data_IF_927152177700
#
_entry.id   IF_927152177700
#
_cell.length_a   1.000
_cell.length_b   1.000
_cell.length_c   1.000
_cell.angle_alpha   90.00
_cell.angle_beta   90.00
_cell.angle_gamma   90.00
#
_symmetry.space_group_name_H-M   'P 1'
#
loop_
_entity.id
_entity.type
_entity.pdbx_description
1 polymer ?
#
# COMPACT_ATOMS: atom_id res chain seq x y z
N UNK A 1 15.43 28.71 -0.40
CA UNK A 1 14.71 29.55 -1.10
C UNK A 1 14.45 29.22 -2.44
N UNK A 2 13.52 28.91 -3.20
CA UNK A 2 13.16 28.13 -4.36
C UNK A 2 12.88 29.61 -5.12
N UNK A 3 13.73 30.45 -5.31
CA UNK A 3 13.74 31.20 -6.22
C UNK A 3 14.01 30.87 -7.81
N UNK A 4 12.98 30.45 -7.90
CA UNK A 4 12.85 30.53 -9.55
C UNK A 4 11.49 31.54 -9.94
N UNK A 5 11.99 31.88 -10.78
CA UNK A 5 10.69 33.31 -11.45
C UNK A 5 10.00 32.79 -11.78
N UNK A 6 8.87 31.61 -11.85
CA UNK A 6 7.77 31.31 -12.41
C UNK A 6 7.29 30.36 -11.33
N UNK A 7 6.01 31.00 -11.31
CA UNK A 7 4.74 30.14 -10.82
C UNK A 7 4.50 29.26 -10.89
N UNK A 8 4.60 28.25 -10.15
CA UNK A 8 4.74 26.65 -9.59
C UNK A 8 3.11 26.21 -9.66
N UNK A 9 3.25 25.09 -10.17
CA UNK A 9 1.07 24.48 -10.11
C UNK A 9 0.89 23.68 -8.88
N UNK A 10 1.82 22.97 -8.35
CA UNK A 10 1.66 22.72 -6.98
C UNK A 10 2.85 22.32 -6.14
N UNK A 11 3.08 22.91 -4.79
CA UNK A 11 3.37 22.74 -3.85
C UNK A 11 2.73 21.72 -2.84
N UNK A 12 3.73 20.75 -2.28
CA UNK A 12 3.60 19.69 -1.50
C UNK A 12 4.06 19.83 0.15
N UNK A 13 3.29 19.70 1.50
CA UNK A 13 4.12 19.59 2.72
C UNK A 13 3.27 19.44 3.31
N UNK A 14 3.72 18.88 4.60
CA UNK A 14 3.17 18.16 5.88
C UNK A 14 1.69 19.25 6.12
N UNK A 15 1.21 18.93 7.01
CA UNK A 15 0.18 20.00 7.72
C UNK A 15 0.59 20.80 8.71
N UNK A 16 1.54 20.30 9.43
CA UNK A 16 2.13 21.27 10.10
C UNK A 16 3.03 22.63 9.44
N UNK A 17 3.60 22.25 7.91
CA UNK A 17 3.56 23.86 7.14
C UNK A 17 2.69 24.27 7.01
N UNK A 18 1.46 24.29 6.70
CA UNK A 18 0.53 25.09 6.45
C UNK A 18 0.56 26.66 7.11
N UNK A 19 0.97 26.41 8.53
CA UNK A 19 0.45 27.68 9.19
C UNK A 19 2.04 28.62 9.21
N UNK A 20 3.29 28.22 9.33
CA UNK A 20 3.86 29.29 9.46
C UNK A 20 4.72 29.21 8.14
N UNK A 21 5.43 28.21 8.07
CA UNK A 21 6.20 27.56 6.66
C UNK A 21 6.28 28.09 5.10
N UNK A 22 5.10 27.44 4.97
CA UNK A 22 4.37 28.08 3.56
C UNK A 22 4.19 29.56 3.66
N UNK A 23 3.40 30.00 4.30
CA UNK A 23 3.18 31.53 4.48
C UNK A 23 4.29 32.47 4.00
N UNK A 24 5.60 31.82 4.99
CA UNK A 24 6.92 32.23 5.07
C UNK A 24 7.37 31.95 3.44
N UNK A 25 7.39 31.00 2.76
CA UNK A 25 7.75 30.88 1.67
C UNK A 25 6.91 31.37 0.46
N UNK A 26 5.63 31.45 0.67
CA UNK A 26 4.46 32.97 -0.47
C UNK A 26 5.39 34.02 -0.05
N UNK A 27 5.44 34.51 1.38
CA UNK A 27 5.71 35.96 1.43
C UNK A 27 7.32 36.49 0.88
N UNK A 28 8.17 35.56 0.98
CA UNK A 28 9.49 35.44 0.64
C UNK A 28 9.12 35.40 -1.10
N UNK A 29 8.40 34.61 -1.77
CA UNK A 29 8.79 34.73 -2.93
C UNK A 29 7.58 35.87 -3.75
N UNK A 30 6.31 35.90 -3.57
CA UNK A 30 5.94 36.86 -3.92
C UNK A 30 6.57 38.44 -4.42
N UNK A 31 7.07 39.07 -2.43
CA UNK A 31 7.45 40.18 -2.29
C UNK A 31 9.05 40.54 -3.32
N UNK A 32 9.40 39.26 -3.52
CA UNK A 32 10.86 39.31 -4.31
C UNK A 32 10.41 39.24 -6.26
N UNK A 33 9.41 38.56 -6.68
CA UNK A 33 9.29 38.61 -7.87
C UNK A 33 7.55 39.21 -8.36
N UNK A 34 6.91 39.69 -7.09
CA UNK A 34 5.43 40.52 -7.33
C UNK A 34 4.44 39.48 -8.45
N UNK A 35 4.67 37.97 -8.42
CA UNK A 35 4.19 37.27 -8.93
C UNK A 35 3.34 36.30 -8.04
N UNK A 36 2.42 35.75 -8.16
CA UNK A 36 1.76 34.79 -7.66
C UNK A 36 3.08 33.36 -7.35
N UNK A 37 3.08 32.92 -6.50
CA UNK A 37 3.97 32.14 -6.41
C UNK A 37 3.52 30.45 -6.25
N UNK A 38 2.51 29.69 -5.84
CA UNK A 38 2.20 28.25 -6.61
C UNK A 38 0.72 28.53 -6.54
N UNK A 39 0.33 27.86 -7.49
CA UNK A 39 -1.01 27.60 -8.08
C UNK A 39 -2.03 26.75 -7.00
N UNK A 40 -1.42 25.53 -6.02
CA UNK A 40 -2.19 24.42 -5.56
C UNK A 40 -1.36 24.18 -4.80
N UNK A 41 -1.70 24.33 -3.44
CA UNK A 41 -1.20 23.56 -2.10
C UNK A 41 -2.08 22.57 -1.41
N UNK A 42 -0.94 21.48 -1.31
CA UNK A 42 -1.22 20.04 -1.18
C UNK A 42 -0.76 19.53 0.64
N UNK A 43 -1.53 19.39 1.14
CA UNK A 43 -1.00 19.21 2.45
C UNK A 43 -1.63 17.56 2.94
N UNK A 44 -0.77 16.59 3.37
CA UNK A 44 -0.72 15.56 4.22
C UNK A 44 -0.70 15.91 5.25
N UNK A 45 -2.23 15.21 5.97
CA UNK A 45 -2.76 14.91 7.78
C UNK A 45 -1.18 14.44 8.36
N UNK A 46 -1.61 14.36 9.23
CA UNK A 46 -0.55 13.86 10.62
C UNK A 46 -0.42 12.18 10.78
N UNK A 47 0.41 11.86 11.16
CA UNK A 47 0.49 10.17 11.78
C UNK A 47 0.49 10.04 12.84
N UNK A 48 -0.88 9.50 13.79
CA UNK A 48 -0.51 9.10 15.18
C UNK A 48 0.04 7.48 15.57
N UNK A 49 0.23 7.40 16.13
CA UNK A 49 1.02 5.94 17.24
C UNK A 49 0.23 5.87 17.77
N UNK A 50 -0.47 4.93 18.10
CA UNK A 50 -1.27 4.53 19.31
C UNK A 50 -2.20 5.52 19.70
N UNK A 51 -2.58 6.01 19.03
CA UNK A 51 -3.78 7.49 19.49
C UNK A 51 -2.57 8.70 19.88
N UNK A 52 -1.29 8.45 19.85
CA UNK A 52 -0.62 9.50 20.38
C UNK A 52 0.05 10.24 19.29
N UNK A 53 0.60 11.42 18.78
CA UNK A 53 1.60 12.47 18.42
C UNK A 53 3.04 11.64 17.85
N UNK A 54 3.35 11.77 17.09
CA UNK A 54 4.27 10.37 16.59
C UNK A 54 5.77 11.47 17.11
N UNK A 55 6.36 11.18 17.92
CA UNK A 55 7.75 12.00 18.54
C UNK A 55 9.04 11.22 18.94
N UNK A 56 10.29 11.66 18.98
CA UNK A 56 11.41 10.98 19.31
C UNK A 56 10.89 11.32 20.62
N UNK A 57 10.85 12.27 21.40
CA UNK A 57 10.58 12.69 22.79
C UNK A 57 9.64 11.56 23.66
N UNK A 58 8.96 11.00 22.80
CA UNK A 58 7.98 9.47 23.10
C UNK A 58 8.16 8.67 23.01
N UNK A 59 9.56 8.16 22.35
CA UNK A 59 9.60 6.90 21.62
C UNK A 59 8.80 6.11 20.86
N UNK A 60 8.11 6.74 20.25
CA UNK A 60 6.89 6.45 19.53
C UNK A 60 7.36 6.70 17.92
N UNK A 61 8.54 7.51 17.30
CA UNK A 61 8.87 7.66 15.93
C UNK A 61 9.68 6.28 15.69
N UNK A 62 9.03 5.43 14.79
CA UNK A 62 9.21 4.44 14.25
C UNK A 62 10.16 4.32 12.95
N UNK A 63 11.52 4.02 12.18
CA UNK A 63 12.09 4.12 11.52
C UNK A 63 11.84 2.70 10.44
N UNK A 64 11.86 2.63 9.22
CA UNK A 64 11.81 0.92 7.98
C UNK A 64 12.30 -0.08 8.94
N UNK A 65 13.63 0.61 9.20
CA UNK A 65 14.49 -0.90 9.74
C UNK A 65 14.33 -1.17 11.27
N UNK A 66 13.50 -0.63 12.28
CA UNK A 66 12.52 -0.78 13.26
C UNK A 66 10.83 -2.13 13.03
N UNK A 67 10.54 -1.80 11.65
CA UNK A 67 9.45 -2.74 11.26
C UNK A 67 10.44 -3.65 10.75
N UNK A 68 11.55 -3.68 9.70
CA UNK A 68 12.35 -4.98 9.64
C UNK A 68 12.85 -5.74 10.35
N UNK A 69 13.05 -5.03 11.02
CA UNK A 69 13.54 -5.88 12.46
C UNK A 69 12.76 -6.69 13.24
N UNK A 70 11.23 -6.19 13.18
CA UNK A 70 9.95 -6.96 14.05
C UNK A 70 9.53 -7.70 12.92
N UNK A 71 10.36 -8.10 11.88
CA UNK A 71 9.80 -9.38 10.99
C UNK A 71 9.14 -8.39 9.68
N UNK A 72 8.81 -7.69 10.09
CA UNK A 72 7.66 -6.45 7.87
C UNK A 72 8.35 -6.50 6.97
N UNK A 73 7.75 -6.89 6.03
CA UNK A 73 8.28 -6.24 4.65
C UNK A 73 8.31 -4.53 4.50
N UNK A 74 9.03 -3.31 4.47
CA UNK A 74 9.13 -2.33 4.27
C UNK A 74 7.92 -2.40 3.13
N UNK A 75 7.30 -2.77 2.29
CA UNK A 75 6.51 -2.89 1.69
C UNK A 75 4.90 -2.72 2.07
N UNK A 76 4.99 -3.37 3.33
CA UNK A 76 3.82 -3.18 4.02
C UNK A 76 3.32 -1.72 4.47
N UNK A 77 4.51 -1.12 4.99
CA UNK A 77 4.21 0.69 5.13
C UNK A 77 3.61 0.86 4.19
N UNK A 78 3.75 1.03 3.05
CA UNK A 78 3.52 1.72 1.89
C UNK A 78 2.09 1.10 1.49
N UNK A 79 1.59 -0.20 1.84
CA UNK A 79 0.11 -0.61 1.84
C UNK A 79 -0.56 0.08 2.90
N UNK A 80 -0.08 -0.35 4.14
CA UNK A 80 -0.95 0.73 4.84
C UNK A 80 -1.50 1.94 4.76
N UNK A 81 -0.59 2.83 4.46
CA UNK A 81 -0.81 4.05 3.83
C UNK A 81 -1.95 4.51 2.57
N UNK A 82 -2.00 3.31 1.76
CA UNK A 82 -2.95 3.05 0.71
C UNK A 82 -3.75 3.02 1.30
N UNK A 83 -4.13 2.66 2.62
CA UNK A 83 -5.36 1.74 2.94
C UNK A 83 -6.64 3.62 3.47
N UNK A 84 -5.86 4.54 3.32
CA UNK A 84 -6.62 5.58 3.81
C UNK A 84 -6.50 6.85 2.89
N UNK A 85 -7.24 7.98 3.13
CA UNK A 85 -6.61 9.33 2.37
C UNK A 85 -5.76 9.89 2.89
N UNK A 86 -4.92 10.61 2.23
CA UNK A 86 -3.38 11.35 2.70
C UNK A 86 -3.47 12.56 3.68
N UNK A 87 -4.84 13.19 3.49
CA UNK A 87 -5.44 14.48 4.21
C UNK A 87 -6.67 14.17 5.26
N UNK A 88 -6.68 12.78 5.79
CA UNK A 88 -6.60 12.46 6.91
C UNK A 88 -6.07 11.93 8.16
N UNK A 89 -5.78 12.23 8.73
CA UNK A 89 -5.14 11.65 10.12
C UNK A 89 -5.17 10.26 10.25
N UNK A 90 -4.00 9.46 10.24
CA UNK A 90 -3.57 8.51 10.25
C UNK A 90 -3.07 7.70 11.14
N UNK A 91 -4.34 6.65 11.80
CA UNK A 91 -3.23 6.23 13.63
C UNK A 91 -2.77 4.82 12.81
N UNK A 92 -1.47 4.89 12.93
CA UNK A 92 -0.58 3.56 13.30
C UNK A 92 -0.37 2.95 14.60
N UNK A 93 -0.76 1.63 14.47
CA UNK A 93 -0.63 0.66 14.97
C UNK A 93 0.53 -0.54 14.72
N UNK A 94 1.09 -1.61 15.39
CA UNK A 94 1.37 -2.88 15.06
C UNK A 94 0.43 -3.42 14.34
N UNK A 95 -0.56 -3.58 15.08
CA UNK A 95 -2.26 -4.47 14.70
C UNK A 95 -2.85 -3.39 13.04
N UNK A 96 -2.40 -2.51 13.00
CA UNK A 96 -2.88 -2.18 11.75
C UNK A 96 -1.77 -2.70 10.52
N UNK A 97 0.16 -2.53 10.67
CA UNK A 97 0.77 -3.17 10.10
C UNK A 97 0.34 -4.44 9.97
N UNK A 98 0.05 -5.09 10.59
CA UNK A 98 0.08 -6.59 10.92
C UNK A 98 -0.71 -7.08 10.05
N UNK A 99 -2.27 -6.37 9.84
CA UNK A 99 -3.75 -6.65 8.95
C UNK A 99 -3.04 -6.43 7.83
N UNK A 100 -2.49 -4.84 7.56
CA UNK A 100 -1.56 -4.97 6.35
C UNK A 100 -1.02 -5.72 5.11
N UNK A 101 -0.08 -6.19 6.52
CA UNK A 101 1.03 -7.47 6.19
C UNK A 101 0.56 -8.61 5.83
N UNK A 102 -0.93 -9.14 6.23
CA UNK A 102 -1.50 -10.67 5.78
C UNK A 102 -2.08 -9.85 4.53
N UNK A 103 -2.69 -9.12 4.21
CA UNK A 103 -3.70 -8.81 3.13
C UNK A 103 -2.30 -8.46 1.48
N UNK A 104 -1.41 -7.38 2.03
CA UNK A 104 -0.55 -7.76 0.61
C UNK A 104 0.53 -8.77 0.32
N UNK A 105 0.24 -10.02 1.52
CA UNK A 105 0.91 -11.65 1.49
C UNK A 105 -0.25 -12.46 0.76
N UNK A 106 -1.59 -12.02 0.95
CA UNK A 106 -2.34 -12.91 0.03
C UNK A 106 -2.64 -12.63 -1.02
N UNK A 107 -2.44 -10.84 -1.44
CA UNK A 107 -2.98 -10.57 -3.07
C UNK A 107 -1.27 -11.20 -3.48
N UNK A 108 0.01 -11.42 -2.92
CA UNK A 108 0.77 -11.99 -3.57
C UNK A 108 0.85 -13.35 -3.88
N UNK A 109 0.36 -14.30 -3.26
CA UNK A 109 0.10 -15.70 -2.95
C UNK A 109 -0.84 -15.87 -3.85
N UNK A 110 -2.13 -14.96 -4.03
CA UNK A 110 -3.31 -15.16 -5.25
C UNK A 110 -2.58 -14.86 -6.41
N UNK A 111 -2.04 -13.80 -6.96
CA UNK A 111 -1.48 -13.53 -7.72
C UNK A 111 -0.17 -14.33 -8.59
N UNK A 112 0.31 -14.76 -7.92
CA UNK A 112 1.82 -16.17 -7.81
C UNK A 112 0.91 -17.16 -9.11
N UNK A 113 -0.44 -17.60 -8.61
CA UNK A 113 -1.44 -18.95 -9.70
C UNK A 113 -1.91 -18.22 -10.95
N UNK A 114 -1.69 -17.36 -10.84
CA UNK A 114 -2.06 -16.45 -12.56
C UNK A 114 -1.37 -16.49 -13.53
N UNK A 115 -2.22 -16.63 -14.66
CA UNK A 115 -1.59 -16.87 -15.90
C UNK A 115 -0.72 -15.68 -16.44
N UNK A 116 -0.46 -15.62 -17.43
CA UNK A 116 1.12 -14.78 -17.62
C UNK A 116 0.23 -12.99 -18.26
N UNK A 117 0.25 -12.08 -18.39
CA UNK A 117 -0.60 -10.61 -18.38
C UNK A 117 -0.73 -10.62 -19.85
N UNK A 118 -1.90 -10.51 -20.32
CA UNK A 118 -2.01 -9.96 -21.39
C UNK A 118 -2.97 -8.79 -21.83
N UNK A 119 -4.15 -8.44 -22.36
CA UNK A 119 -4.89 -7.63 -22.31
C UNK A 119 -5.92 -7.05 -21.10
N UNK A 120 -5.80 -6.57 -20.08
CA UNK A 120 -6.41 -5.78 -19.22
C UNK A 120 -8.14 -5.76 -19.13
N UNK A 121 -8.62 -5.28 -17.92
CA UNK A 121 -10.39 -4.89 -17.67
C UNK A 121 -9.75 -3.55 -17.85
N UNK A 122 -10.47 -3.36 -18.78
CA UNK A 122 -10.40 -1.48 -19.50
C UNK A 122 -11.46 -0.79 -18.13
N UNK A 123 -12.49 -1.64 -18.13
CA UNK A 123 -13.55 -0.49 -17.03
C UNK A 123 -12.64 -1.03 -15.40
N UNK A 124 -12.09 -1.35 -15.06
CA UNK A 124 -11.77 -1.90 -13.46
C UNK A 124 -10.48 -0.66 -13.06
N UNK A 125 -9.85 -0.33 -14.88
CA UNK A 125 -8.62 0.48 -15.04
C UNK A 125 -8.76 2.12 -15.18
N UNK A 126 -11.00 2.09 -15.57
CA UNK A 126 -10.71 3.49 -16.07
C UNK A 126 -11.56 3.90 -14.05
N UNK A 127 -12.48 2.93 -13.68
CA UNK A 127 -12.70 3.07 -12.26
C UNK A 127 -11.47 3.23 -11.42
N UNK A 128 -10.52 3.35 -11.71
CA UNK A 128 -9.20 3.24 -10.39
C UNK A 128 -8.78 4.39 -11.02
N UNK A 129 -8.51 4.66 -12.03
CA UNK A 129 -8.57 5.80 -12.50
C UNK A 129 -9.42 7.12 -11.86
N UNK A 130 -10.78 7.00 -12.17
CA UNK A 130 -11.48 7.47 -11.46
C UNK A 130 -11.65 7.70 -10.09
N UNK A 131 -11.10 6.97 -9.48
CA UNK A 131 -10.82 7.05 -8.04
C UNK A 131 -9.61 7.87 -7.59
N UNK A 132 -8.31 7.75 -8.51
CA UNK A 132 -7.39 8.65 -8.10
C UNK A 132 -7.48 10.08 -8.55
N UNK A 133 -8.59 10.48 -9.70
CA UNK A 133 -8.67 11.57 -9.39
C UNK A 133 -9.19 12.85 -8.66
N UNK A 134 -10.39 11.47 -8.24
CA UNK A 134 -10.85 12.26 -7.08
C UNK A 134 -9.73 12.47 -5.82
N UNK A 135 -8.95 13.65 -6.06
CA UNK A 135 -7.96 14.01 -4.90
C UNK A 135 -7.20 12.71 -4.51
N UNK A 136 -7.18 11.95 -5.09
CA UNK A 136 -5.73 10.70 -4.96
C UNK A 136 -6.28 9.79 -4.34
N UNK A 137 -7.26 9.28 -3.80
CA UNK A 137 -8.32 8.40 -2.87
C UNK A 137 -8.34 7.15 -3.61
N UNK A 138 -6.58 6.88 -2.71
CA UNK A 138 -5.81 5.56 -2.89
C UNK A 138 -6.46 4.69 -2.00
N UNK A 139 -7.32 4.78 -1.18
CA UNK A 139 -8.21 3.67 -0.27
C UNK A 139 -9.30 3.44 -1.32
N UNK A 140 -10.16 3.99 -1.96
CA UNK A 140 -10.82 3.44 -3.26
C UNK A 140 -10.21 3.01 -4.25
N UNK A 141 -9.39 3.36 -4.61
CA UNK A 141 -8.45 2.88 -5.57
C UNK A 141 -7.97 1.05 -5.14
N UNK A 142 -7.30 0.89 -4.33
CA UNK A 142 -6.82 -0.04 -3.31
C UNK A 142 -8.40 -1.30 -3.28
N UNK A 143 -9.31 -0.68 -3.29
CA UNK A 143 -10.70 -1.57 -2.70
C UNK A 143 -10.92 -1.79 -4.27
N UNK A 144 -10.85 -1.31 -5.55
CA UNK A 144 -11.12 -1.52 -6.89
C UNK A 144 -10.04 -2.52 -6.86
N UNK A 145 -9.01 -2.34 -7.29
CA UNK A 145 -7.94 -3.50 -7.17
C UNK A 145 -8.44 -4.87 -6.41
N UNK A 146 -8.83 -5.15 -5.29
CA UNK A 146 -9.01 -6.02 -4.63
C UNK A 146 -10.55 -6.44 -5.10
N UNK A 147 -11.39 -5.50 -5.80
CA UNK A 147 -12.58 -6.14 -6.65
C UNK A 147 -12.62 -6.93 -8.02
N UNK A 148 -11.11 -6.06 -8.36
CA UNK A 148 -10.48 -6.85 -10.18
C UNK A 148 -10.52 -8.30 -9.13
N UNK A 149 -9.31 -8.45 -8.31
CA UNK A 149 -8.79 -9.71 -7.89
C UNK A 149 -10.15 -10.81 -7.62
N UNK A 150 -11.16 -10.41 -7.17
CA UNK A 150 -12.13 -11.49 -6.81
C UNK A 150 -13.08 -11.47 -7.98
N UNK A 151 -12.97 -10.53 -9.18
CA UNK A 151 -14.23 -10.89 -10.31
C UNK A 151 -13.81 -11.94 -10.94
N UNK A 152 -14.78 -11.99 -12.08
CA UNK A 152 -14.54 -13.29 -12.91
C UNK A 152 -14.05 -13.36 -14.05
N UNK A 153 -13.19 -12.37 -14.32
CA UNK A 153 -12.09 -12.25 -15.27
C UNK A 153 -11.02 -13.27 -15.38
N UNK A 154 -10.70 -13.66 -16.61
CA UNK A 154 -9.26 -14.35 -16.87
C UNK A 154 -8.41 -13.57 -16.11
N UNK A 155 -7.83 -15.02 -15.15
CA UNK A 155 -6.73 -14.41 -14.91
C UNK A 155 -5.67 -13.84 -15.54
N UNK A 156 -5.03 -14.03 -16.72
CA UNK A 156 -4.54 -13.45 -17.84
C UNK A 156 -4.91 -11.56 -17.40
N UNK A 157 -6.09 -11.91 -17.75
CA UNK A 157 -6.57 -10.33 -17.97
C UNK A 157 -6.39 -9.39 -16.66
N UNK A 158 -6.73 -9.99 -15.08
CA UNK A 158 -6.52 -9.45 -14.19
C UNK A 158 -5.01 -8.93 -14.02
N UNK A 159 -4.42 -9.65 -14.39
CA UNK A 159 -2.78 -9.82 -13.97
C UNK A 159 -2.18 -8.68 -15.16
N UNK A 160 -3.08 -8.34 -16.26
CA UNK A 160 -2.73 -6.72 -16.98
C UNK A 160 -2.70 -5.68 -16.69
N UNK A 161 -4.21 -5.69 -16.17
CA UNK A 161 -4.51 -4.25 -15.41
C UNK A 161 -4.14 -4.30 -14.08
N UNK A 162 -3.95 -5.36 -13.32
CA UNK A 162 -3.02 -5.49 -11.80
C UNK A 162 -1.77 -4.53 -11.93
N UNK A 163 -1.01 -4.90 -13.08
CA UNK A 163 0.05 -4.50 -13.21
C UNK A 163 0.10 -2.90 -13.24
N UNK A 164 -0.53 -2.51 -14.33
CA UNK A 164 -0.95 -0.93 -14.88
C UNK A 164 -1.43 -0.62 -13.29
N UNK A 165 -2.04 -0.88 -12.54
CA UNK A 165 -2.29 -0.23 -11.13
C UNK A 165 -1.18 -0.14 -10.62
N UNK A 166 -0.22 -1.12 -10.36
CA UNK A 166 0.92 -1.46 -9.60
C UNK A 166 1.80 -0.35 -10.05
N UNK A 167 2.09 0.32 -11.48
CA UNK A 167 2.67 1.51 -11.42
C UNK A 167 2.57 2.55 -10.79
N UNK A 168 1.30 2.62 -10.35
CA UNK A 168 1.06 3.77 -9.33
C UNK A 168 0.99 3.20 -8.08
N UNK A 169 0.53 2.11 -7.53
CA UNK A 169 0.39 1.83 -5.93
C UNK A 169 1.74 1.35 -5.56
N UNK A 170 3.05 1.14 -6.20
CA UNK A 170 4.31 0.78 -6.40
C UNK A 170 4.55 -0.60 -5.22
N UNK A 171 4.15 -1.48 -5.09
CA UNK A 171 3.79 -2.54 -4.37
C UNK A 171 4.82 -4.08 -4.85
N UNK A 172 5.35 -3.89 -6.12
CA UNK A 172 6.08 -4.31 -6.63
C UNK A 172 5.53 -6.01 -6.74
N UNK A 173 4.26 -5.50 -7.75
CA UNK A 173 3.21 -6.78 -7.87
C UNK A 173 4.04 -7.80 -8.75
N UNK A 174 4.82 -7.13 -9.96
CA UNK A 174 5.45 -7.84 -11.12
C UNK A 174 6.45 -9.29 -10.97
N UNK A 175 6.71 -9.19 -9.39
CA UNK A 175 7.49 -9.82 -9.11
C UNK A 175 6.83 -11.32 -8.59
N UNK A 176 5.80 -11.21 -8.38
CA UNK A 176 4.79 -12.13 -8.13
C UNK A 176 3.94 -13.06 -8.99
N UNK A 177 3.39 -11.87 -10.02
CA UNK A 177 2.40 -12.43 -11.03
C UNK A 177 3.19 -14.03 -11.80
N UNK A 178 1.82 -14.97 -11.65
CA UNK A 178 2.49 -15.75 -12.81
C UNK A 178 4.00 -16.71 -12.53
N UNK A 179 4.50 -16.10 -11.57
CA UNK A 179 6.04 -16.62 -10.98
C UNK A 179 5.55 -17.62 -9.44
N UNK A 180 4.59 -19.05 -10.10
CA UNK A 180 4.38 -20.20 -9.27
C UNK A 180 6.16 -20.34 -8.37
N UNK A 181 5.79 -20.74 -6.94
CA UNK A 181 6.75 -21.60 -6.64
C UNK A 181 6.64 -23.13 -6.55
N UNK A 182 7.92 -23.51 -7.02
CA UNK A 182 7.93 -24.92 -7.02
C UNK A 182 8.13 -25.35 -5.28
N UNK A 183 6.74 -25.91 -5.27
CA UNK A 183 6.67 -26.61 -3.57
C UNK A 183 7.08 -28.05 -3.86
N UNK A 184 8.15 -27.99 -2.82
CA UNK A 184 8.87 -29.47 -2.72
C UNK A 184 7.96 -30.35 -2.00
N UNK A 185 7.81 -31.70 -2.85
CA UNK A 185 7.12 -32.77 -2.61
C UNK A 185 6.62 -33.15 -1.45
N UNK A 186 7.54 -33.02 -0.32
CA UNK A 186 7.50 -33.40 1.15
C UNK A 186 6.38 -32.02 1.70
N UNK A 187 6.41 -31.08 1.05
CA UNK A 187 5.35 -29.85 1.60
C UNK A 187 4.30 -30.02 0.91
N UNK A 188 4.19 -30.19 0.08
CA UNK A 188 2.79 -30.66 -0.65
C UNK A 188 2.05 -31.86 -0.27
N UNK A 189 3.14 -32.97 0.53
CA UNK A 189 2.19 -34.25 1.18
C UNK A 189 2.23 -33.59 2.84
N UNK A 190 2.73 -32.69 3.25
CA UNK A 190 2.18 -32.52 4.32
C UNK A 190 1.13 -31.74 4.58
N UNK A 191 0.86 -30.79 3.75
CA UNK A 191 -0.10 -29.68 3.14
C UNK A 191 -1.50 -30.59 3.17
N UNK A 192 -1.37 -31.68 1.93
CA UNK A 192 -2.50 -32.99 1.97
C UNK A 192 -2.90 -33.67 3.16
N UNK A 193 -1.47 -34.26 4.04
CA UNK A 193 -2.05 -34.56 4.75
C UNK A 193 -3.08 -33.78 6.69
N UNK A 194 -2.81 -32.36 6.45
CA UNK A 194 -3.18 -31.39 6.86
C UNK A 194 -4.70 -31.17 6.60
N UNK A 195 -4.79 -30.91 4.93
CA UNK A 195 -6.11 -30.92 4.83
C UNK A 195 -6.90 -32.15 5.15
N UNK A 196 -6.77 -33.50 5.00
CA UNK A 196 -7.13 -34.61 5.88
C UNK A 196 -7.46 -34.16 7.10
N UNK A 197 -6.63 -34.02 8.02
CA UNK A 197 -7.00 -33.92 9.12
C UNK A 197 -7.96 -32.95 9.83
N UNK A 198 -7.59 -32.04 8.94
CA UNK A 198 -8.76 -31.09 9.18
C UNK A 198 -10.42 -31.75 8.58
N UNK A 199 -10.62 -32.16 7.37
CA UNK A 199 -11.66 -33.04 6.76
C UNK A 199 -12.11 -33.77 8.05
N UNK A 200 -10.74 -34.34 8.95
CA UNK A 200 -11.85 -35.69 10.03
C UNK A 200 -11.76 -34.59 11.38
N UNK A 201 -11.65 -33.52 10.91
CA UNK A 201 -11.64 -32.69 12.75
C UNK A 201 -10.80 -32.66 13.56
N UNK A 202 -9.61 -33.48 12.79
CA UNK A 202 -8.38 -33.55 14.39
C UNK A 202 -7.41 -32.19 13.77
N UNK A 203 -7.94 -31.38 14.85
CA UNK A 203 -7.44 -29.59 14.85
C UNK A 203 -6.36 -30.17 15.43
N UNK A 204 -6.01 -30.97 16.70
CA UNK A 204 -4.45 -30.81 17.10
C UNK A 204 -3.40 -31.30 15.64
N UNK A 205 -3.75 -32.36 15.14
CA UNK A 205 -2.93 -32.85 13.98
C UNK A 205 -2.97 -31.95 13.15
N UNK A 206 -4.08 -30.83 12.67
CA UNK A 206 -3.59 -29.80 11.75
C UNK A 206 -2.56 -28.41 11.76
N UNK A 207 -2.63 -28.37 14.05
CA UNK A 207 -1.93 -27.32 13.94
C UNK A 207 -0.22 -27.74 14.16
N UNK A 208 -0.07 -29.04 14.47
CA UNK A 208 1.31 -29.65 14.50
C UNK A 208 1.95 -29.94 12.80
N UNK A 209 1.19 -30.06 12.15
CA UNK A 209 1.67 -30.10 10.92
C UNK A 209 1.39 -28.65 10.07
N UNK A 210 0.86 -28.18 10.50
CA UNK A 210 1.78 -26.38 10.33
C UNK A 210 2.48 -26.27 10.74
N UNK A 211 3.60 -26.20 11.70
CA UNK A 211 4.33 -25.97 12.40
C UNK A 211 5.45 -26.12 11.77
N UNK A 212 5.10 -27.76 11.11
CA UNK A 212 6.50 -28.26 10.29
C UNK A 212 6.16 -27.67 8.38
N UNK A 213 4.80 -26.74 8.55
CA UNK A 213 5.36 -26.47 6.91
C UNK A 213 5.93 -24.96 6.28
N UNK A 214 6.22 -24.41 8.27
CA UNK A 214 7.04 -22.90 8.19
C UNK A 214 8.22 -22.70 7.87
#
# INVERSE_FOLDING_TARGET
>A
MLCGNETLDIHGGGEDLRQTHHPNEIAQSEAVTGKLFVRHWVHGAFILVDGKRMGKSLGNAYLVDDLEKRGFDPLVLRYLYLTGNYREIFNFTWESLTAAQNALNNLRETIRNWDQPVVGCAEHEQRFTEALDNDLNTAQALAILWELVKSDYPTSAKAGSLLKMDQVLGLGLAEFVAKKIDVPENVMELVSQREEARKNSDYHKSDQLRKQIK
#
